data_IF_278304514851
#
_entry.id   IF_278304514851
#
_cell.length_a   1.000
_cell.length_b   1.000
_cell.length_c   1.000
_cell.angle_alpha   90.00
_cell.angle_beta   90.00
_cell.angle_gamma   90.00
#
_symmetry.space_group_name_H-M   'P 1'
#
loop_
_entity.id
_entity.type
_entity.pdbx_description
1 polymer ?
#
# COMPACT_ATOMS: atom_id res chain seq x y z
N UNK A 1 11.07 -4.67 15.10
CA UNK A 1 10.32 -3.17 14.91
C UNK A 1 9.49 -3.51 14.07
N UNK A 2 7.76 -3.45 14.20
CA UNK A 2 6.73 -3.32 13.22
C UNK A 2 6.40 -1.97 12.87
N UNK A 3 6.73 -1.75 11.28
CA UNK A 3 6.32 -0.67 11.16
C UNK A 3 5.47 -0.38 10.23
N UNK A 4 4.37 0.42 10.39
CA UNK A 4 3.06 0.57 9.44
C UNK A 4 3.47 1.91 8.76
N UNK A 5 2.75 1.40 7.43
CA UNK A 5 3.02 2.97 6.61
C UNK A 5 1.76 3.11 6.00
N UNK A 6 1.39 4.11 6.03
CA UNK A 6 0.07 5.02 5.58
C UNK A 6 0.34 5.66 4.21
N UNK A 7 -0.74 5.18 3.82
CA UNK A 7 -0.63 5.65 2.18
C UNK A 7 -1.85 6.28 1.84
N UNK A 8 -2.23 7.45 1.48
CA UNK A 8 -3.47 8.35 1.25
C UNK A 8 -3.31 8.58 -0.59
N UNK A 9 -3.74 8.38 -1.69
CA UNK A 9 -4.08 8.76 -2.25
C UNK A 9 -4.91 9.88 -2.48
N UNK A 10 -5.05 10.81 -2.40
CA UNK A 10 -5.94 12.22 -2.26
C UNK A 10 -6.48 12.95 -3.44
N UNK A 11 -5.58 11.91 -4.67
CA UNK A 11 -5.83 12.63 -6.19
C UNK A 11 -7.06 12.02 -6.50
N UNK A 12 -7.58 12.62 -7.97
CA UNK A 12 -8.90 12.57 -8.94
C UNK A 12 -8.50 11.10 -9.75
N UNK A 13 -7.01 10.73 -9.79
CA UNK A 13 -6.95 9.43 -10.93
C UNK A 13 -5.61 8.59 -9.50
N UNK A 14 -6.00 7.55 -10.04
CA UNK A 14 -5.06 6.75 -9.88
C UNK A 14 -3.68 6.69 -9.17
N UNK A 15 -3.07 6.23 -8.68
CA UNK A 15 -1.47 6.74 -8.25
C UNK A 15 -0.91 5.29 -8.25
N UNK A 16 0.59 5.43 -9.19
CA UNK A 16 1.12 3.87 -9.02
C UNK A 16 2.50 4.37 -7.90
N UNK A 17 2.57 3.24 -7.04
CA UNK A 17 4.09 3.57 -6.01
C UNK A 17 4.50 2.33 -6.34
N UNK A 18 5.76 1.88 -5.78
CA UNK A 18 6.48 1.11 -5.84
C UNK A 18 7.05 0.17 -4.63
N UNK A 19 6.42 -0.66 -4.57
CA UNK A 19 7.08 -1.43 -3.20
C UNK A 19 8.38 -2.24 -3.36
N UNK A 20 9.26 -2.07 -2.33
CA UNK A 20 10.84 -2.33 -2.41
C UNK A 20 10.35 -3.83 -2.26
N UNK A 21 9.36 -4.04 -1.01
CA UNK A 21 9.27 -5.83 -0.60
C UNK A 21 8.14 -5.88 -0.43
N UNK A 22 8.04 -7.55 -0.45
CA UNK A 22 6.18 -7.53 0.29
C UNK A 22 6.08 -7.36 1.08
N UNK A 23 4.60 -6.64 1.32
CA UNK A 23 4.11 -6.18 2.30
C UNK A 23 2.90 -6.65 2.50
N UNK A 24 2.05 -6.29 3.56
CA UNK A 24 0.87 -7.30 3.93
C UNK A 24 0.16 -5.77 4.35
N UNK A 25 -1.35 -5.91 3.80
CA UNK A 25 -2.74 -4.94 4.36
C UNK A 25 -2.76 -5.48 5.50
N UNK A 26 -2.79 -4.04 6.24
CA UNK A 26 -2.98 -4.61 7.92
C UNK A 26 -4.41 -4.66 8.58
N UNK A 27 -5.58 -4.05 7.35
CA UNK A 27 -6.84 -4.61 7.56
C UNK A 27 -7.21 -6.00 7.32
N UNK A 28 -6.90 -5.97 5.59
CA UNK A 28 -7.23 -7.80 5.01
C UNK A 28 -6.20 -8.88 4.95
N UNK A 29 -4.97 -8.22 5.46
CA UNK A 29 -4.02 -9.21 5.24
C UNK A 29 -3.49 -9.77 4.29
N UNK A 30 -4.04 -9.43 3.62
CA UNK A 30 -3.87 -9.45 1.73
C UNK A 30 -2.15 -9.12 1.96
N UNK A 31 -1.43 -10.24 1.13
CA UNK A 31 0.01 -10.05 0.75
C UNK A 31 -0.09 -8.81 -0.70
N UNK A 32 0.94 -8.13 -0.45
CA UNK A 32 1.26 -7.33 -1.72
C UNK A 32 2.69 -7.37 -2.32
N UNK A 33 2.94 -8.28 -3.25
CA UNK A 33 3.99 -8.15 -3.69
C UNK A 33 4.91 -6.89 -4.21
N UNK A 34 6.39 -7.04 -4.02
CA UNK A 34 7.15 -6.10 -4.27
C UNK A 34 6.70 -5.73 -5.63
N UNK A 35 6.96 -4.33 -6.00
CA UNK A 35 6.59 -3.98 -7.31
C UNK A 35 5.35 -2.85 -7.59
N UNK A 36 5.27 -2.77 -8.72
CA UNK A 36 4.12 -1.69 -8.64
C UNK A 36 2.67 -2.17 -8.20
N UNK A 37 2.25 -1.05 -7.28
CA UNK A 37 0.97 -1.12 -6.53
C UNK A 37 0.21 0.45 -6.90
N UNK A 38 -1.16 0.05 -7.47
CA UNK A 38 -1.72 1.19 -7.80
C UNK A 38 -2.84 1.43 -6.72
N UNK A 39 -2.88 2.50 -6.39
CA UNK A 39 -3.92 3.26 -5.18
C UNK A 39 -5.28 4.10 -6.54
N UNK A 40 -6.37 3.82 -5.63
CA UNK A 40 -7.60 3.88 -6.49
C UNK A 40 -7.64 5.34 -6.04
N UNK A 41 -8.44 6.17 -6.58
CA UNK A 41 -8.58 7.61 -6.27
C UNK A 41 -9.09 7.57 -4.88
N UNK A 42 -8.26 8.16 -4.28
CA UNK A 42 -9.07 8.70 -3.21
C UNK A 42 -9.06 7.52 -1.92
N UNK A 43 -7.92 6.63 -2.41
CA UNK A 43 -7.99 5.28 -1.90
C UNK A 43 -6.69 5.23 -0.67
N UNK A 44 -7.39 4.77 0.60
CA UNK A 44 -6.14 4.96 1.47
C UNK A 44 -5.85 3.53 2.27
N UNK A 45 -4.60 3.29 2.38
CA UNK A 45 -4.18 1.64 2.70
C UNK A 45 -2.93 2.10 3.87
N UNK A 46 -3.29 0.99 4.68
CA UNK A 46 -2.63 0.57 5.67
C UNK A 46 -1.62 -0.62 5.50
N UNK A 47 -0.39 -0.44 5.20
CA UNK A 47 1.04 -1.65 4.99
C UNK A 47 1.49 -1.73 5.68
N UNK A 48 2.06 -3.11 6.27
CA UNK A 48 3.07 -3.77 7.31
C UNK A 48 3.90 -3.96 7.29
N UNK A 49 5.22 -4.22 7.42
CA UNK A 49 6.26 -5.18 6.65
C UNK A 49 5.60 -6.91 6.69
N UNK A 50 6.36 -7.62 5.94
CA UNK A 50 5.65 -8.94 5.94
C UNK A 50 6.49 -9.66 6.52
#
# INVERSE_FOLDING_TARGET
DEGFYFILNYRERSQEIELRQCMEQAVSHEIQPAGTYVLKPYEAVILKNH
#
